data_IF_520784262594
#
_entry.id   IF_520784262594
#
_cell.length_a   1.000
_cell.length_b   1.000
_cell.length_c   1.000
_cell.angle_alpha   90.00
_cell.angle_beta   90.00
_cell.angle_gamma   90.00
#
_symmetry.space_group_name_H-M   'P 1'
#
loop_
_entity.id
_entity.type
_entity.pdbx_description
1 polymer ?
#
# COMPACT_ATOMS: atom_id res chain seq x y z
N UNK A 1 -25.15 15.09 28.07
CA UNK A 1 -24.88 13.90 27.88
C UNK A 1 -24.45 13.87 26.54
N UNK A 2 -23.62 13.93 25.48
CA UNK A 2 -23.62 14.32 24.43
C UNK A 2 -21.76 14.26 23.47
N UNK A 3 -20.99 14.07 24.41
CA UNK A 3 -19.51 14.42 24.37
C UNK A 3 -18.63 13.70 23.98
N UNK A 4 -19.30 12.14 23.70
CA UNK A 4 -18.17 10.89 23.54
C UNK A 4 -18.02 10.83 22.37
N UNK A 5 -18.96 10.90 20.93
CA UNK A 5 -18.74 10.43 19.61
C UNK A 5 -17.61 11.19 18.85
N UNK A 6 -17.56 12.46 18.90
CA UNK A 6 -16.80 13.26 18.15
C UNK A 6 -14.89 12.66 18.17
N UNK A 7 -14.27 11.91 19.29
CA UNK A 7 -13.11 11.56 19.39
C UNK A 7 -12.56 9.77 18.31
N UNK A 8 -14.06 9.25 18.02
CA UNK A 8 -13.85 7.76 17.85
C UNK A 8 -13.79 8.44 16.15
N UNK A 9 -14.22 9.19 15.38
CA UNK A 9 -14.60 9.40 13.92
C UNK A 9 -12.56 9.73 13.40
N UNK A 10 -12.33 10.52 14.77
CA UNK A 10 -10.81 11.34 13.78
C UNK A 10 -9.81 10.13 14.09
N UNK A 11 -9.96 8.98 14.46
CA UNK A 11 -9.23 7.80 14.94
C UNK A 11 -9.34 6.95 13.60
N UNK A 12 -10.29 6.92 13.51
CA UNK A 12 -10.90 6.22 12.08
C UNK A 12 -10.78 6.99 10.36
N UNK A 13 -10.63 7.52 10.58
CA UNK A 13 -10.09 8.73 9.31
C UNK A 13 -8.56 8.63 9.27
N UNK A 14 -7.98 9.16 9.90
CA UNK A 14 -6.46 9.15 9.96
C UNK A 14 -5.70 7.30 9.76
N UNK A 15 -6.49 6.55 10.42
CA UNK A 15 -6.30 4.67 10.27
C UNK A 15 -6.99 4.49 8.69
N UNK A 16 -7.49 4.93 7.89
CA UNK A 16 -7.95 4.62 7.04
C UNK A 16 -7.17 5.17 6.02
N UNK A 17 -6.63 6.68 5.85
CA UNK A 17 -6.37 7.29 5.07
C UNK A 17 -4.62 6.91 5.02
N UNK A 18 -3.86 6.25 6.35
CA UNK A 18 -2.50 5.85 6.15
C UNK A 18 -2.41 4.94 5.48
N UNK A 19 -3.77 3.64 6.09
CA UNK A 19 -3.39 2.22 4.92
C UNK A 19 -4.12 2.71 3.60
N UNK A 20 -4.89 3.20 2.96
CA UNK A 20 -4.98 3.80 1.86
C UNK A 20 -3.71 3.95 1.37
N UNK A 21 -3.54 4.92 1.04
CA UNK A 21 -1.66 5.93 0.97
C UNK A 21 -0.19 4.31 0.40
N UNK A 22 -0.93 4.04 1.88
CA UNK A 22 -0.24 2.33 1.43
C UNK A 22 -0.56 1.48 0.71
N UNK A 23 -1.57 0.76 0.79
CA UNK A 23 -1.99 0.22 -0.37
C UNK A 23 -2.11 0.58 -1.88
N UNK A 24 -2.08 2.00 -1.86
CA UNK A 24 -2.24 2.47 -3.32
C UNK A 24 -0.84 2.60 -3.74
N UNK A 25 0.24 2.98 -3.05
CA UNK A 25 1.56 2.87 -3.28
C UNK A 25 2.37 1.58 -3.86
N UNK A 26 1.78 0.43 -3.01
CA UNK A 26 2.09 -1.15 -3.47
C UNK A 26 1.28 -1.45 -4.58
N UNK A 27 -0.12 -0.87 -4.94
CA UNK A 27 -0.90 -1.18 -6.15
C UNK A 27 -0.78 -0.39 -7.49
N UNK A 28 0.26 0.74 -7.15
CA UNK A 28 1.01 1.40 -8.23
C UNK A 28 2.01 0.62 -9.03
N UNK A 29 3.11 0.28 -7.92
CA UNK A 29 4.30 -0.13 -8.12
C UNK A 29 3.79 -1.51 -9.01
N UNK A 30 3.11 -2.18 -8.52
CA UNK A 30 2.12 -3.93 -9.03
C UNK A 30 2.09 -3.16 -10.47
N UNK A 31 0.86 -2.61 -10.68
CA UNK A 31 0.80 -2.15 -12.20
C UNK A 31 2.29 -1.48 -13.00
N UNK A 32 2.76 -0.78 -12.31
CA UNK A 32 4.08 -0.32 -13.56
C UNK A 32 5.06 -1.37 -13.52
N UNK A 33 5.03 -2.25 -12.69
CA UNK A 33 5.59 -3.85 -12.99
C UNK A 33 5.08 -4.75 -14.21
N UNK A 34 3.64 -4.68 -13.79
CA UNK A 34 2.82 -5.42 -14.57
C UNK A 34 2.90 -4.99 -16.10
N UNK A 35 3.39 -3.55 -16.26
CA UNK A 35 3.44 -2.69 -17.38
C UNK A 35 4.28 -2.93 -18.25
N UNK A 36 5.38 -3.56 -17.70
CA UNK A 36 7.26 -3.74 -18.18
C UNK A 36 7.51 -2.34 -17.64
N UNK A 37 6.79 -1.27 -17.99
CA UNK A 37 7.42 -0.04 -16.89
C UNK A 37 8.49 0.10 -16.28
N UNK A 38 8.70 -0.94 -14.91
CA UNK A 38 9.24 -0.84 -14.03
C UNK A 38 9.74 -2.14 -13.52
N UNK A 39 11.49 -2.78 -13.38
CA UNK A 39 11.75 -4.04 -12.82
C UNK A 39 11.61 -4.49 -11.38
N UNK A 40 11.20 -5.46 -11.18
CA UNK A 40 10.67 -6.21 -9.95
C UNK A 40 11.73 -5.98 -8.75
N UNK A 41 12.81 -5.77 -9.31
CA UNK A 41 13.75 -5.43 -8.40
C UNK A 41 13.76 -4.05 -7.65
N UNK A 42 13.71 -3.12 -8.47
CA UNK A 42 13.72 -1.24 -8.67
C UNK A 42 12.02 -1.35 -7.61
N UNK A 43 10.73 -2.09 -8.13
CA UNK A 43 10.01 -1.81 -7.62
C UNK A 43 9.61 -2.48 -5.96
N UNK A 44 10.65 -3.43 -5.62
CA UNK A 44 10.91 -4.16 -4.75
C UNK A 44 11.86 -3.47 -3.50
N UNK A 45 12.86 -2.89 -3.64
CA UNK A 45 13.26 -1.63 -3.61
C UNK A 45 12.73 -0.93 -3.02
N UNK A 46 11.77 0.47 -3.82
CA UNK A 46 10.84 0.79 -3.22
C UNK A 46 9.93 0.65 -2.06
N UNK A 47 9.24 -0.59 -2.78
CA UNK A 47 8.60 -1.38 -1.38
C UNK A 47 8.89 -1.46 -0.41
N UNK A 48 10.00 -1.46 -0.07
CA UNK A 48 11.17 -1.93 1.02
C UNK A 48 10.80 -3.39 1.72
N UNK A 49 10.52 -4.03 0.31
CA UNK A 49 10.77 -5.57 0.21
C UNK A 49 11.44 -6.52 -0.37
N UNK A 50 11.98 -7.71 -0.76
CA UNK A 50 12.44 -8.59 -1.47
C UNK A 50 11.60 -9.00 -2.60
N UNK A 51 12.26 -9.18 -3.75
CA UNK A 51 11.75 -9.53 -5.50
C UNK A 51 10.71 -10.62 -5.05
N UNK A 52 11.34 -11.51 -3.92
CA UNK A 52 9.77 -12.39 -4.17
C UNK A 52 8.89 -12.45 -3.37
N UNK A 53 8.85 -11.12 -2.37
CA UNK A 53 8.06 -11.03 -1.74
C UNK A 53 7.13 -10.02 -2.26
N UNK A 54 7.95 -9.33 -3.44
CA UNK A 54 7.31 -8.49 -4.09
C UNK A 54 6.26 -9.11 -5.65
N UNK A 55 6.87 -10.41 -5.75
CA UNK A 55 6.27 -11.29 -7.03
C UNK A 55 5.09 -11.95 -6.49
N UNK A 56 5.19 -12.50 -4.94
CA UNK A 56 3.81 -12.85 -4.46
C UNK A 56 2.76 -11.84 -4.36
N UNK A 57 3.27 -10.48 -3.44
CA UNK A 57 2.35 -9.16 -3.65
C UNK A 57 1.37 -8.99 -5.07
N UNK A 58 2.65 -9.08 -6.26
CA UNK A 58 1.79 -8.52 -7.60
C UNK A 58 1.42 -9.69 -7.88
N UNK A 59 1.10 -11.14 -7.22
CA UNK A 59 0.59 -12.25 -8.34
C UNK A 59 1.42 -12.90 -9.35
N UNK A 60 2.50 -12.73 -9.51
CA UNK A 60 3.42 -13.58 -10.38
C UNK A 60 3.82 -14.61 -9.97
N UNK A 61 3.56 -15.52 -8.82
CA UNK A 61 3.92 -16.71 -8.38
C UNK A 61 2.29 -17.26 -7.77
#
# INVERSE_FOLDING_TARGET
MCEVLDRVESRGMARGEARGKILGVQSTLVSLVKKNLLSIRDAASEAGMSEEAFKKLAGFV
#
